data_IF_323586797935
#
_entry.id   IF_323586797935
#
_cell.length_a   1.000
_cell.length_b   1.000
_cell.length_c   1.000
_cell.angle_alpha   90.00
_cell.angle_beta   90.00
_cell.angle_gamma   90.00
#
_symmetry.space_group_name_H-M   'P 1'
#
loop_
_entity.id
_entity.type
_entity.pdbx_description
1 polymer ?
#
# COMPACT_ATOMS: atom_id res chain seq x y z
N UNK A 1 -23.22 1.22 -8.14
CA UNK A 1 -22.94 1.02 -6.94
C UNK A 1 -22.94 2.11 -6.46
N UNK A 2 -23.53 1.67 -5.01
CA UNK A 2 -24.15 2.99 -4.01
C UNK A 2 -21.96 3.31 -3.35
N UNK A 3 -22.83 4.95 -2.85
CA UNK A 3 -21.39 5.85 -2.77
C UNK A 3 -21.73 6.03 -1.23
N UNK A 4 -20.99 5.80 -0.51
CA UNK A 4 -21.01 6.65 0.93
C UNK A 4 -19.98 7.94 0.40
N UNK A 5 -20.60 9.26 1.03
CA UNK A 5 -19.76 10.40 1.27
C UNK A 5 -18.99 10.39 3.00
N UNK A 6 -18.24 10.24 2.63
CA UNK A 6 -17.04 11.51 4.08
C UNK A 6 -16.83 12.49 3.91
N UNK A 7 -16.52 13.32 5.14
CA UNK A 7 -16.17 14.43 5.14
C UNK A 7 -14.90 14.05 6.40
N UNK A 8 -13.80 14.31 5.75
CA UNK A 8 -11.99 14.45 6.63
C UNK A 8 -11.69 15.81 6.17
N UNK A 9 -11.01 16.25 7.52
CA UNK A 9 -10.29 17.06 7.47
C UNK A 9 -8.45 16.76 7.49
N UNK A 10 -8.11 17.13 5.74
CA UNK A 10 -6.59 16.99 5.36
C UNK A 10 -5.80 18.32 5.74
N UNK A 11 -4.22 18.12 5.58
CA UNK A 11 -3.35 19.61 6.17
C UNK A 11 -3.61 20.08 4.84
N UNK A 12 -3.92 21.17 4.56
CA UNK A 12 -3.57 21.80 3.53
C UNK A 12 -2.37 21.75 2.52
N UNK A 13 -1.41 21.70 3.13
CA UNK A 13 -0.85 21.46 2.23
C UNK A 13 -0.41 20.45 1.51
N UNK A 14 -0.98 19.21 2.04
CA UNK A 14 -1.54 17.64 1.24
C UNK A 14 -2.11 17.96 0.31
N UNK A 15 -3.17 19.32 0.66
CA UNK A 15 -4.61 18.96 -0.26
C UNK A 15 -4.33 19.82 -1.16
N UNK A 16 -3.02 21.04 -1.30
CA UNK A 16 -2.93 21.74 -1.98
C UNK A 16 -1.83 20.46 -3.03
N UNK A 17 -1.33 19.64 -2.88
CA UNK A 17 -0.61 19.06 -3.62
C UNK A 17 -1.24 18.17 -4.04
N UNK A 18 -1.79 17.87 -3.67
CA UNK A 18 -2.86 16.76 -4.42
C UNK A 18 -4.02 17.24 -5.34
N UNK A 19 -4.59 18.30 -4.89
CA UNK A 19 -5.10 19.45 -6.32
C UNK A 19 -4.13 19.84 -7.32
N UNK A 20 -3.37 19.90 -6.82
CA UNK A 20 -2.01 20.21 -8.10
C UNK A 20 -1.55 18.87 -8.89
N UNK A 21 -1.73 18.07 -8.38
CA UNK A 21 -1.82 17.08 -9.41
C UNK A 21 -2.80 15.77 -9.88
N UNK A 22 -4.00 16.33 -9.36
CA UNK A 22 -5.09 15.80 -10.42
C UNK A 22 -6.26 16.61 -11.10
N UNK A 23 -6.36 17.86 -10.36
CA UNK A 23 -6.94 19.05 -11.07
C UNK A 23 -8.51 19.12 -10.41
N UNK A 24 -9.28 20.16 -10.43
CA UNK A 24 -10.63 20.24 -10.16
C UNK A 24 -11.51 18.90 -10.13
N UNK A 25 -11.32 17.73 -11.11
CA UNK A 25 -12.25 17.16 -11.54
C UNK A 25 -11.79 15.95 -10.53
N UNK A 26 -10.21 15.45 -10.10
CA UNK A 26 -9.98 14.45 -10.44
C UNK A 26 -9.65 13.93 -8.51
N UNK A 27 -9.96 14.91 -7.48
CA UNK A 27 -9.73 14.69 -6.40
C UNK A 27 -10.85 13.46 -5.62
N UNK A 28 -11.64 13.57 -6.12
CA UNK A 28 -13.16 12.03 -5.80
C UNK A 28 -11.99 10.85 -6.26
N UNK A 29 -11.60 10.73 -7.29
CA UNK A 29 -11.38 9.25 -7.72
C UNK A 29 -9.94 8.93 -7.29
N UNK A 30 -9.43 10.10 -6.91
CA UNK A 30 -8.17 10.11 -6.75
C UNK A 30 -8.02 9.66 -5.08
N UNK A 31 -8.52 10.23 -4.46
CA UNK A 31 -8.63 9.94 -2.63
C UNK A 31 -9.40 7.92 -2.73
N UNK A 32 -10.43 7.90 -3.64
CA UNK A 32 -10.77 6.23 -3.93
C UNK A 32 -9.64 5.43 -3.89
N UNK A 33 -8.99 5.54 -4.74
CA UNK A 33 -7.74 4.93 -5.10
C UNK A 33 -6.84 4.58 -4.16
N UNK A 34 -6.64 5.94 -3.72
CA UNK A 34 -5.75 6.04 -2.42
C UNK A 34 -5.65 5.34 -1.46
N UNK A 35 -7.40 5.22 -0.93
CA UNK A 35 -8.14 4.56 0.23
C UNK A 35 -7.85 3.22 -0.23
N UNK A 36 -7.92 2.41 -1.21
CA UNK A 36 -8.08 1.32 -1.79
C UNK A 36 -6.55 0.71 -1.84
N UNK A 37 -5.74 1.43 -2.05
CA UNK A 37 -4.32 1.42 -2.13
C UNK A 37 -3.62 1.08 -0.60
N UNK A 38 -3.91 1.57 0.14
CA UNK A 38 -4.04 1.81 1.70
C UNK A 38 -4.25 0.53 2.07
N UNK A 39 -5.85 0.80 2.13
CA UNK A 39 -6.31 -0.72 2.80
C UNK A 39 -5.55 -2.01 2.13
N UNK A 40 -5.00 -2.07 1.13
CA UNK A 40 -4.03 -3.00 0.52
C UNK A 40 -2.82 -3.41 0.68
N UNK A 41 -2.58 -2.11 1.38
CA UNK A 41 -1.43 -2.50 2.33
C UNK A 41 -1.14 -2.83 3.40
N UNK A 42 -1.83 -2.35 3.68
CA UNK A 42 -2.58 -2.84 5.43
C UNK A 42 -2.29 -4.09 5.63
N UNK A 43 -3.78 -4.77 4.52
CA UNK A 43 -3.71 -5.99 4.41
C UNK A 43 -2.53 -7.23 4.04
N UNK A 44 -1.44 -6.19 2.84
CA UNK A 44 -0.48 -6.93 2.52
C UNK A 44 0.78 -7.19 4.21
N UNK A 45 0.69 -6.21 4.84
CA UNK A 45 1.64 -5.96 6.18
C UNK A 45 1.13 -7.38 7.36
N UNK A 46 -0.24 -6.89 7.64
CA UNK A 46 -0.81 -8.23 8.34
C UNK A 46 -0.55 -10.09 7.78
N UNK A 47 -0.66 -9.59 6.45
CA UNK A 47 0.16 -11.02 5.70
C UNK A 47 1.31 -11.31 6.06
N UNK A 48 1.90 -10.50 5.77
CA UNK A 48 3.35 -10.54 6.07
C UNK A 48 3.54 -10.96 7.41
N UNK A 49 3.04 -10.26 8.38
CA UNK A 49 3.07 -10.78 9.96
C UNK A 49 3.04 -12.14 10.17
N UNK A 50 1.31 -12.50 9.64
CA UNK A 50 0.94 -14.28 9.82
C UNK A 50 2.04 -14.74 9.04
N UNK A 51 2.79 -14.48 8.16
CA UNK A 51 4.23 -15.65 7.69
C UNK A 51 4.96 -15.54 8.57
N UNK A 52 5.87 -14.27 9.46
CA UNK A 52 6.59 -14.39 10.27
C UNK A 52 6.21 -14.98 11.49
N UNK A 53 4.93 -15.18 11.83
CA UNK A 53 4.54 -16.06 13.29
C UNK A 53 4.74 -17.14 12.60
N UNK A 54 4.19 -17.80 11.76
CA UNK A 54 4.30 -19.40 11.56
C UNK A 54 5.19 -20.02 10.95
N UNK A 55 6.27 -19.31 10.55
CA UNK A 55 7.45 -19.68 9.89
C UNK A 55 8.86 -18.99 10.55
N UNK A 56 9.04 -17.81 10.93
CA UNK A 56 9.95 -17.00 11.20
C UNK A 56 10.83 -16.71 10.35
N UNK A 57 11.87 -16.05 10.95
CA UNK A 57 12.74 -15.48 10.05
C UNK A 57 13.64 -16.37 9.17
N UNK A 58 13.94 -16.07 8.08
CA UNK A 58 14.56 -16.71 7.04
C UNK A 58 16.02 -17.00 7.67
N UNK A 59 16.55 -18.39 7.17
CA UNK A 59 18.22 -19.17 7.56
C UNK A 59 19.02 -18.18 6.61
N UNK A 60 20.29 -17.56 7.65
CA UNK A 60 21.30 -16.75 6.92
C UNK A 60 21.82 -17.55 6.05
N UNK A 61 22.22 -17.04 4.83
CA UNK A 61 22.46 -17.42 4.17
C UNK A 61 22.14 -18.01 2.63
N UNK A 62 19.88 -18.16 3.03
CA UNK A 62 19.51 -19.09 2.24
C UNK A 62 19.31 -18.48 0.71
N UNK A 63 19.17 -16.95 0.75
CA UNK A 63 18.98 -16.16 -0.41
C UNK A 63 19.98 -16.33 -1.28
N UNK A 64 21.12 -16.04 -0.50
CA UNK A 64 22.47 -16.72 -1.20
C UNK A 64 22.52 -17.94 -2.59
N UNK A 65 22.23 -18.93 -1.28
CA UNK A 65 22.22 -20.59 -1.85
C UNK A 65 20.86 -20.57 -3.09
N UNK A 66 20.25 -19.99 -2.89
CA UNK A 66 18.99 -20.10 -3.70
C UNK A 66 19.91 -19.35 -5.14
N UNK A 67 20.18 -17.95 -5.46
CA UNK A 67 20.56 -17.25 -6.02
C UNK A 67 21.79 -18.04 -6.69
N UNK A 68 22.56 -18.65 -6.27
CA UNK A 68 23.20 -19.65 -6.39
C UNK A 68 22.99 -20.78 -7.33
N UNK A 69 22.23 -21.36 -7.17
CA UNK A 69 21.23 -22.63 -7.59
C UNK A 69 20.19 -22.43 -8.88
N UNK A 70 19.88 -21.05 -9.11
CA UNK A 70 19.05 -19.97 -10.30
C UNK A 70 19.83 -20.58 -11.51
N UNK A 71 18.87 -21.32 -11.99
CA UNK A 71 19.10 -21.63 -13.39
C UNK A 71 18.96 -20.31 -14.42
N UNK A 72 20.43 -18.99 -14.75
CA UNK A 72 20.28 -17.71 -15.63
C UNK A 72 20.02 -18.50 -17.07
#
# INVERSE_FOLDING_TARGET
MAVTKWSVSVEENLASRVESRVGDRGLSGFVSRAVEHELERDLLDEYLGELDDDYGPLPDGLMEQIDGAWPS
#
